data_IF_004949808424
#
_entry.id   IF_004949808424
#
_cell.length_a   1.000
_cell.length_b   1.000
_cell.length_c   1.000
_cell.angle_alpha   90.00
_cell.angle_beta   90.00
_cell.angle_gamma   90.00
#
_symmetry.space_group_name_H-M   'P 1'
#
loop_
_entity.id
_entity.type
_entity.pdbx_description
1 polymer ?
#
# COMPACT_ATOMS: atom_id res chain seq x y z
N UNK A 1 11.20 28.66 -10.39
CA UNK A 1 10.21 28.65 -10.61
C UNK A 1 9.90 26.30 -10.48
N UNK A 2 10.89 26.34 -10.89
CA UNK A 2 11.37 25.21 -11.07
C UNK A 2 10.72 24.30 -9.32
N UNK A 3 11.91 24.24 -8.48
CA UNK A 3 11.45 24.33 -7.20
C UNK A 3 10.12 24.10 -6.32
N UNK A 4 9.47 25.22 -6.75
CA UNK A 4 7.96 25.43 -6.45
C UNK A 4 6.69 24.39 -6.98
N UNK A 5 7.01 24.09 -8.28
CA UNK A 5 6.51 23.13 -9.13
C UNK A 5 6.78 21.75 -8.65
N UNK A 6 8.16 21.28 -8.39
CA UNK A 6 8.41 20.08 -7.42
C UNK A 6 7.99 19.74 -6.20
N UNK A 7 8.04 20.87 -5.28
CA UNK A 7 7.34 21.04 -4.36
C UNK A 7 5.43 20.55 -4.09
N UNK A 8 4.85 21.34 -4.99
CA UNK A 8 3.29 21.09 -5.07
C UNK A 8 3.06 19.77 -5.81
N UNK A 9 4.14 18.86 -6.76
CA UNK A 9 3.66 17.86 -7.11
C UNK A 9 3.98 17.21 -6.14
N UNK A 10 5.24 16.68 -4.89
CA UNK A 10 5.27 15.98 -4.38
C UNK A 10 4.46 16.01 -2.91
N UNK A 11 3.86 17.44 -2.80
CA UNK A 11 2.86 17.93 -2.05
C UNK A 11 1.75 16.63 -2.22
N UNK A 12 1.34 17.02 -3.46
CA UNK A 12 0.22 16.50 -3.62
C UNK A 12 0.06 14.82 -4.04
N UNK A 13 1.14 14.78 -4.47
CA UNK A 13 1.86 12.92 -4.43
C UNK A 13 1.81 12.39 -3.02
N UNK A 14 2.59 13.18 -1.91
CA UNK A 14 2.54 12.94 -0.52
C UNK A 14 1.07 12.99 -0.15
N UNK A 15 0.47 13.90 -0.54
CA UNK A 15 -1.03 14.00 0.41
C UNK A 15 -2.19 12.26 0.17
N UNK A 16 -1.67 11.71 -1.54
CA UNK A 16 -2.72 11.21 -2.10
C UNK A 16 -2.03 9.74 -1.52
N UNK A 17 -0.38 9.56 -1.60
CA UNK A 17 0.06 8.16 -1.18
C UNK A 17 -0.15 7.98 0.62
N UNK A 18 -0.10 9.10 1.04
CA UNK A 18 -0.29 9.18 2.92
C UNK A 18 -1.52 9.09 3.01
N UNK A 19 -2.71 9.49 2.52
CA UNK A 19 -4.37 8.97 2.60
C UNK A 19 -4.61 7.84 2.43
N UNK A 20 -4.10 7.05 1.10
CA UNK A 20 -3.95 5.37 1.01
C UNK A 20 -3.34 4.94 1.78
N UNK A 21 -1.87 5.01 1.97
CA UNK A 21 -1.61 4.13 3.50
C UNK A 21 -2.13 3.94 4.69
N UNK A 22 -2.33 5.22 5.34
CA UNK A 22 -3.12 5.63 6.45
C UNK A 22 -4.10 4.98 6.39
N UNK A 23 -5.35 5.39 5.54
CA UNK A 23 -6.38 4.41 5.76
C UNK A 23 -6.72 2.77 5.08
N UNK A 24 -6.34 2.69 4.15
CA UNK A 24 -6.08 1.81 3.31
C UNK A 24 -4.89 0.79 3.41
N UNK A 25 -3.86 1.03 3.79
CA UNK A 25 -2.70 0.20 3.96
C UNK A 25 -2.57 -0.40 2.45
N UNK A 26 -2.65 1.20 1.51
CA UNK A 26 -2.37 0.62 0.13
C UNK A 26 -1.03 1.70 0.35
N UNK A 27 0.23 0.93 -1.19
CA UNK A 27 1.65 1.66 -1.29
C UNK A 27 1.66 2.32 -1.83
N UNK A 28 2.48 3.52 -1.31
CA UNK A 28 2.57 5.07 -1.40
C UNK A 28 3.27 4.97 -3.24
N UNK A 29 3.76 3.67 -3.43
CA UNK A 29 4.03 3.28 -4.67
C UNK A 29 3.36 3.77 -5.84
N UNK A 30 1.91 3.72 -5.58
CA UNK A 30 1.04 3.60 -6.78
C UNK A 30 0.40 4.75 -7.17
N UNK A 31 0.97 5.60 -6.02
CA UNK A 31 0.28 7.20 -6.14
C UNK A 31 1.45 8.26 -6.96
N UNK A 32 2.83 8.01 -5.81
CA UNK A 32 4.13 8.94 -6.29
C UNK A 32 4.52 8.58 -7.44
N UNK A 33 4.57 7.20 -7.92
CA UNK A 33 5.07 6.75 -9.11
C UNK A 33 5.14 7.60 -10.52
N UNK A 34 3.62 7.06 -10.98
CA UNK A 34 2.70 7.86 -11.80
C UNK A 34 3.04 9.15 -11.72
N UNK A 35 2.83 9.56 -10.84
CA UNK A 35 2.58 11.23 -10.85
C UNK A 35 4.45 12.11 -10.49
N UNK A 36 5.36 11.44 -9.98
CA UNK A 36 6.80 11.64 -10.47
C UNK A 36 6.88 11.07 -11.80
N UNK A 37 6.61 10.27 -12.41
CA UNK A 37 6.70 10.19 -14.32
C UNK A 37 6.33 11.22 -15.07
N UNK A 38 4.88 11.59 -14.85
CA UNK A 38 4.07 11.94 -15.24
C UNK A 38 4.48 13.51 -15.33
N UNK A 39 4.59 14.51 -13.91
CA UNK A 39 4.50 15.71 -14.06
C UNK A 39 6.15 16.09 -14.07
N UNK A 40 7.12 15.78 -13.46
CA UNK A 40 8.56 15.73 -13.23
C UNK A 40 9.59 15.33 -14.20
N UNK A 41 9.05 13.82 -14.81
CA UNK A 41 9.94 13.65 -16.16
C UNK A 41 10.90 12.66 -15.76
N UNK A 42 10.82 12.26 -14.14
CA UNK A 42 11.82 11.76 -13.21
C UNK A 42 11.62 9.64 -14.22
N UNK A 43 12.67 9.43 -14.08
CA UNK A 43 12.85 8.24 -14.89
C UNK A 43 12.09 6.77 -14.26
N UNK A 44 11.24 5.85 -14.60
CA UNK A 44 10.09 5.12 -13.83
C UNK A 44 10.61 4.15 -12.08
N UNK A 45 12.20 4.05 -13.14
CA UNK A 45 12.68 3.00 -12.33
C UNK A 45 13.13 3.93 -11.01
N UNK A 46 13.78 4.95 -11.06
CA UNK A 46 14.15 6.30 -9.98
C UNK A 46 12.98 6.35 -9.02
N UNK A 47 11.93 6.55 -9.49
CA UNK A 47 10.45 7.13 -9.50
C UNK A 47 9.75 6.24 -8.57
N UNK A 48 9.76 5.03 -8.84
CA UNK A 48 9.57 3.64 -7.76
C UNK A 48 10.50 3.53 -6.43
N UNK A 49 11.64 3.58 -7.04
CA UNK A 49 12.83 3.80 -5.43
C UNK A 49 12.26 4.68 -4.76
N UNK A 50 12.08 6.21 -5.57
CA UNK A 50 11.35 6.99 -4.18
C UNK A 50 10.29 7.11 -3.79
N UNK A 51 9.40 6.49 -4.09
CA UNK A 51 8.20 5.85 -3.92
C UNK A 51 7.90 4.85 -3.10
N UNK A 52 8.88 4.00 -2.90
CA UNK A 52 9.03 3.10 -1.64
C UNK A 52 9.63 3.24 -0.28
N UNK A 53 11.39 4.21 -0.62
CA UNK A 53 11.43 4.82 0.27
C UNK A 53 10.32 5.76 1.40
N UNK A 54 9.51 6.25 0.65
CA UNK A 54 8.35 7.00 1.43
C UNK A 54 7.20 5.85 2.24
N UNK A 55 7.20 5.33 1.85
CA UNK A 55 6.23 3.76 2.10
C UNK A 55 6.91 3.15 3.23
N UNK A 56 8.07 2.95 3.43
CA UNK A 56 8.71 2.51 4.77
C UNK A 56 8.53 3.19 5.63
N UNK A 57 8.34 4.59 6.06
CA UNK A 57 8.53 5.67 6.83
C UNK A 57 6.78 5.54 7.25
N UNK A 58 6.05 6.06 6.17
CA UNK A 58 4.26 5.95 5.78
C UNK A 58 4.10 4.91 6.23
N UNK A 59 4.28 4.12 6.11
CA UNK A 59 3.92 2.62 6.90
C UNK A 59 4.20 1.74 8.00
N UNK A 60 5.50 2.34 8.38
CA UNK A 60 5.99 2.07 9.87
C UNK A 60 5.31 2.86 11.04
N UNK A 61 5.17 4.29 10.96
CA UNK A 61 4.62 5.44 11.94
C UNK A 61 2.79 4.89 11.49
N UNK A 62 1.96 4.21 10.21
CA UNK A 62 0.95 4.30 10.48
C UNK A 62 0.37 2.56 11.47
N UNK A 63 1.39 1.53 10.75
CA UNK A 63 1.50 0.60 11.77
C UNK A 63 1.91 0.87 13.48
N UNK A 64 2.44 1.76 13.44
CA UNK A 64 2.52 2.04 15.19
C UNK A 64 1.38 2.56 15.39
N UNK A 65 0.90 3.35 14.75
CA UNK A 65 -0.27 4.12 15.13
C UNK A 65 -1.20 3.29 15.18
N UNK A 66 -1.76 2.11 14.21
CA UNK A 66 -2.80 1.03 14.78
C UNK A 66 -2.57 0.02 15.70
N UNK A 67 -1.13 -0.46 15.90
CA UNK A 67 -0.55 -1.35 17.01
C UNK A 67 -0.95 -0.35 18.15
N UNK A 68 -0.36 0.74 18.55
CA UNK A 68 -0.66 2.02 19.71
C UNK A 68 -2.30 1.18 20.09
N UNK A 69 -3.08 1.57 19.34
CA UNK A 69 -4.82 1.33 19.12
C UNK A 69 -5.26 -0.28 19.18
N UNK A 70 -4.43 -1.09 19.31
CA UNK A 70 -4.23 -3.05 19.53
C UNK A 70 -5.34 -3.46 17.96
N UNK A 71 -5.10 -2.28 16.98
CA UNK A 71 -5.84 -2.75 15.50
C UNK A 71 -4.33 -3.29 14.54
N UNK A 72 -3.77 -4.48 15.39
CA UNK A 72 -2.46 -4.82 14.63
C UNK A 72 -2.30 -6.62 14.59
N UNK A 73 -2.33 -7.25 13.86
CA UNK A 73 -2.09 -8.56 14.48
C UNK A 73 -0.60 -9.15 14.23
N UNK A 74 0.34 -8.17 15.03
CA UNK A 74 1.76 -9.21 15.03
C UNK A 74 2.34 -10.82 15.01
N UNK A 75 1.60 -11.29 15.24
CA UNK A 75 1.62 -12.90 14.88
C UNK A 75 1.64 -13.49 13.37
N UNK A 76 -0.01 -13.60 13.06
CA UNK A 76 -0.17 -13.77 11.97
C UNK A 76 0.45 -13.11 10.95
N UNK A 77 0.91 -11.06 10.97
CA UNK A 77 0.97 -10.77 10.30
C UNK A 77 2.67 -11.05 10.00
N UNK A 78 3.98 -11.59 10.85
CA UNK A 78 4.65 -12.44 10.79
C UNK A 78 4.86 -13.30 9.82
N UNK A 79 4.39 -14.63 10.27
CA UNK A 79 4.26 -15.55 9.70
C UNK A 79 3.57 -14.69 8.01
N UNK A 80 2.75 -13.78 7.65
CA UNK A 80 2.11 -13.60 6.60
C UNK A 80 3.40 -13.02 5.80
N UNK A 81 4.23 -12.17 6.54
CA UNK A 81 5.43 -11.55 5.87
C UNK A 81 6.48 -12.21 5.73
N UNK A 82 6.87 -13.45 6.17
CA UNK A 82 7.45 -13.81 5.91
C UNK A 82 7.34 -14.76 4.46
N UNK A 83 6.34 -15.00 4.11
CA UNK A 83 6.13 -15.75 2.78
C UNK A 83 5.53 -14.75 1.91
N UNK A 84 5.14 -13.58 2.43
CA UNK A 84 4.92 -12.01 1.41
C UNK A 84 6.72 -12.13 0.51
N UNK A 85 7.77 -12.04 1.56
CA UNK A 85 8.76 -11.96 1.28
C UNK A 85 9.78 -12.93 0.08
N UNK A 86 9.54 -13.92 0.46
CA UNK A 86 10.13 -14.97 -0.25
C UNK A 86 9.38 -14.70 -1.72
N UNK A 87 7.96 -15.27 -1.77
CA UNK A 87 7.03 -15.19 -2.97
C UNK A 87 7.23 -13.95 -3.86
N UNK A 88 7.39 -12.43 -3.35
CA UNK A 88 8.08 -11.45 -3.93
C UNK A 88 8.94 -11.86 -4.95
N UNK A 89 10.47 -12.36 -4.56
CA UNK A 89 11.13 -13.03 -5.31
C UNK A 89 10.92 -13.97 -6.70
N UNK A 90 10.02 -14.94 -6.04
CA UNK A 90 9.49 -15.79 -7.25
C UNK A 90 8.58 -15.25 -7.95
N UNK A 91 7.95 -14.04 -7.69
CA UNK A 91 6.98 -13.51 -8.59
C UNK A 91 7.58 -12.71 -9.28
N UNK A 92 8.82 -11.81 -8.80
CA UNK A 92 9.39 -11.04 -9.65
C UNK A 92 10.58 -11.63 -10.84
N UNK A 93 10.63 -12.79 -10.45
CA UNK A 93 11.65 -13.82 -11.48
C UNK A 93 10.50 -14.23 -12.70
N UNK A 94 9.53 -14.43 -12.23
CA UNK A 94 8.52 -15.03 -13.42
C UNK A 94 7.86 -13.82 -14.22
N UNK A 95 7.91 -12.56 -13.75
CA UNK A 95 7.56 -11.00 -14.14
C UNK A 95 8.51 -10.90 -15.08
N UNK A 96 10.19 -11.52 -14.58
CA UNK A 96 11.42 -11.05 -16.03
C UNK A 96 11.14 -11.97 -17.22
N UNK A 97 9.72 -13.15 -17.26
CA UNK A 97 9.63 -13.69 -18.26
C UNK A 97 8.34 -13.46 -19.10
N UNK A 98 8.33 -12.26 -18.46
CA UNK A 98 6.76 -11.80 -19.23
C UNK A 98 7.01 -10.49 -20.14
N UNK A 99 6.26 -9.85 -21.01
CA UNK A 99 5.92 -8.65 -21.53
C UNK A 99 5.70 -7.57 -20.39
N UNK A 100 5.81 -6.80 -20.29
CA UNK A 100 5.51 -5.91 -19.17
C UNK A 100 4.32 -4.75 -19.72
N UNK A 101 3.10 -4.91 -20.71
CA UNK A 101 2.03 -4.16 -21.03
C UNK A 101 0.82 -4.48 -19.81
N UNK A 102 0.73 -5.60 -19.41
CA UNK A 102 -0.24 -5.91 -18.56
C UNK A 102 -0.44 -5.91 -17.05
N UNK A 103 0.73 -5.35 -16.52
CA UNK A 103 0.84 -5.02 -14.95
C UNK A 103 0.25 -3.70 -14.54
N UNK A 104 0.41 -2.48 -15.12
CA UNK A 104 -0.05 -1.39 -15.09
C UNK A 104 -1.35 -0.98 -14.51
N UNK A 105 -2.08 -2.02 -15.33
CA UNK A 105 -3.64 -1.64 -15.15
C UNK A 105 -4.13 -2.65 -14.26
N UNK A 106 -3.37 -3.45 -13.61
CA UNK A 106 -4.07 -4.62 -12.36
C UNK A 106 -3.47 -3.16 -10.76
N UNK A 107 -3.23 -2.87 -10.92
CA UNK A 107 -3.32 -1.99 -10.04
C UNK A 107 -4.40 -0.90 -9.61
N UNK A 108 -4.64 -0.18 -10.85
CA UNK A 108 -5.39 0.84 -10.70
C UNK A 108 -6.83 0.07 -10.53
N UNK A 109 -6.62 -1.25 -11.89
CA UNK A 109 -8.22 -2.45 -11.48
C UNK A 109 -8.84 -2.45 -9.80
N UNK A 110 -7.63 -2.86 -9.37
CA UNK A 110 -8.03 -3.53 -7.62
C UNK A 110 -8.00 -2.31 -6.81
N UNK A 111 -7.32 -1.00 -7.13
CA UNK A 111 -7.86 -0.31 -6.26
C UNK A 111 -9.10 0.60 -6.34
N UNK A 112 -10.13 0.36 -7.46
CA UNK A 112 -11.49 0.92 -8.39
C UNK A 112 -11.78 -0.13 -7.42
N UNK A 113 -11.90 -1.32 -7.22
CA UNK A 113 -12.53 -2.32 -6.84
C UNK A 113 -12.60 -2.73 -6.04
N UNK A 114 -11.85 -2.45 -5.18
CA UNK A 114 -11.77 -2.29 -3.45
C UNK A 114 -12.24 -1.21 -2.94
N UNK A 115 -12.09 -0.09 -3.61
CA UNK A 115 -12.75 1.11 -3.11
C UNK A 115 -14.72 1.49 -3.34
N UNK A 116 -15.01 0.84 -4.47
CA UNK A 116 -15.98 0.69 -4.41
C UNK A 116 -16.80 -0.72 -3.91
N UNK A 117 -16.18 -1.66 -3.38
CA UNK A 117 -16.47 -3.17 -2.73
C UNK A 117 -16.56 -2.64 -1.15
N UNK A 118 -15.89 -1.16 -0.85
CA UNK A 118 -16.06 -0.96 0.90
C UNK A 118 -17.20 0.17 0.52
N UNK A 119 -17.28 0.96 -0.06
CA UNK A 119 -18.93 1.73 -0.46
C UNK A 119 -20.30 0.53 -0.48
N UNK A 120 -20.50 -0.51 -1.11
CA UNK A 120 -20.81 -0.98 -1.66
C UNK A 120 -21.34 -2.47 -0.43
N UNK A 121 -20.20 -2.66 -0.45
CA UNK A 121 -20.24 -4.16 0.73
C UNK A 121 -18.95 -3.70 1.98
N UNK A 122 -19.61 -2.73 2.93
CA UNK A 122 -18.39 -2.51 3.98
C UNK A 122 -18.10 -3.61 4.76
N UNK A 123 -17.21 -3.85 5.36
CA UNK A 123 -16.44 -4.61 6.40
C UNK A 123 -17.25 -4.15 7.64
N UNK A 124 -17.85 -4.90 7.89
CA UNK A 124 -18.51 -4.99 9.29
C UNK A 124 -18.09 -6.06 10.16
N UNK A 125 -17.22 -6.69 10.07
CA UNK A 125 -16.39 -7.71 10.69
C UNK A 125 -16.19 -7.08 12.35
N UNK A 126 -16.39 -7.60 13.65
CA UNK A 126 -15.86 -6.80 14.67
C UNK A 126 -15.13 -7.94 15.16
N UNK A 127 -13.82 -7.25 15.96
CA UNK A 127 -13.09 -8.11 17.15
C UNK A 127 -12.93 -9.19 17.29
N UNK A 128 -14.80 -9.31 17.78
CA UNK A 128 -15.16 -10.33 18.76
C UNK A 128 -15.26 -11.29 17.64
N UNK A 129 -15.48 -11.21 16.34
CA UNK A 129 -16.30 -11.93 15.43
C UNK A 129 -14.52 -12.71 14.70
N UNK A 130 -13.38 -11.70 15.16
CA UNK A 130 -11.92 -12.35 14.68
C UNK A 130 -11.42 -13.58 16.08
N UNK A 131 -11.68 -12.78 17.01
CA UNK A 131 -11.48 -13.92 18.00
C UNK A 131 -12.27 -15.28 18.02
N UNK A 132 -12.90 -15.67 17.85
CA UNK A 132 -14.07 -16.51 17.77
C UNK A 132 -13.84 -17.46 16.79
N UNK A 133 -12.36 -17.00 15.33
CA UNK A 133 -12.10 -18.18 14.89
C UNK A 133 -10.79 -18.85 15.69
N UNK A 134 -10.65 -20.19 14.85
CA UNK A 134 -9.47 -21.05 15.19
C UNK A 134 -8.13 -20.46 14.86
N UNK A 135 -7.54 -20.29 15.39
CA UNK A 135 -6.06 -19.93 15.63
C UNK A 135 -5.58 -21.06 14.16
N UNK A 136 -5.63 -22.34 14.53
CA UNK A 136 -5.48 -23.22 13.00
C UNK A 136 -5.11 -22.86 11.53
N UNK A 137 -6.97 -22.45 11.56
CA UNK A 137 -7.77 -21.81 10.20
C UNK A 137 -6.56 -20.55 9.91
N UNK A 138 -6.82 -19.60 11.03
CA UNK A 138 -5.93 -18.12 11.04
C UNK A 138 -4.48 -18.26 10.59
N UNK A 139 -3.83 -19.01 10.93
CA UNK A 139 -2.51 -19.54 10.71
C UNK A 139 -1.94 -19.95 9.05
N UNK A 140 -3.33 -21.40 8.89
CA UNK A 140 -3.22 -21.86 7.58
C UNK A 140 -4.03 -20.46 6.47
N UNK A 141 -4.41 -19.51 6.57
CA UNK A 141 -5.06 -18.66 5.82
C UNK A 141 -4.00 -17.70 5.40
N UNK A 142 -3.16 -17.33 6.75
CA UNK A 142 -2.13 -16.04 6.43
C UNK A 142 -0.96 -16.96 5.82
N UNK A 143 -0.95 -18.51 5.60
CA UNK A 143 0.20 -18.81 5.32
C UNK A 143 -0.03 -18.55 3.69
N UNK A 144 -1.59 -19.04 3.29
CA UNK A 144 -1.91 -18.92 1.75
C UNK A 144 -2.26 -17.63 1.53
N UNK A 145 -2.50 -17.02 1.86
CA UNK A 145 -2.72 -15.26 1.71
C UNK A 145 -1.37 -14.74 1.00
N UNK A 146 -0.19 -14.95 2.34
CA UNK A 146 1.50 -14.33 2.29
C UNK A 146 1.78 -14.74 0.99
N UNK A 147 1.47 -16.07 0.57
CA UNK A 147 1.84 -17.10 -0.89
C UNK A 147 1.26 -15.41 -2.18
N UNK A 148 0.07 -15.58 -1.79
CA UNK A 148 -0.56 -15.23 -3.05
C UNK A 148 -0.33 -13.90 -3.01
N UNK A 149 -0.36 -12.78 -2.35
CA UNK A 149 0.40 -11.80 -2.25
C UNK A 149 1.41 -11.11 -2.44
N UNK A 150 2.94 -12.46 -1.33
CA UNK A 150 4.26 -12.02 -2.32
C UNK A 150 4.08 -11.91 -3.91
N UNK A 151 3.22 -13.40 -4.28
CA UNK A 151 3.73 -13.58 -5.67
C UNK A 151 2.89 -12.28 -6.64
N UNK A 152 1.69 -12.16 -6.40
CA UNK A 152 1.49 -10.66 -6.63
C UNK A 152 2.53 -9.50 -6.77
N UNK A 153 2.41 -9.36 -5.31
CA UNK A 153 3.46 -8.27 -5.53
C UNK A 153 4.63 -7.88 -6.04
N UNK A 154 5.56 -9.49 -6.33
CA UNK A 154 6.53 -9.51 -7.21
C UNK A 154 6.16 -9.01 -8.68
N UNK A 155 5.41 -10.14 -8.87
CA UNK A 155 4.71 -10.16 -10.39
C UNK A 155 4.63 -8.77 -10.91
N UNK A 156 3.52 -8.17 -10.23
CA UNK A 156 3.19 -6.89 -10.60
C UNK A 156 3.52 -5.71 -10.06
N UNK A 157 4.14 -5.91 -9.36
CA UNK A 157 5.18 -4.58 -8.50
C UNK A 157 4.02 -3.55 -7.49
N UNK A 158 3.41 -3.01 -7.27
CA UNK A 158 2.61 -1.67 -7.08
C UNK A 158 1.46 -2.00 -6.45
N UNK A 159 1.08 -3.53 -7.22
CA UNK A 159 -0.48 -3.82 -6.37
C UNK A 159 -0.55 -4.54 -5.13
N UNK A 160 0.55 -4.81 -4.37
CA UNK A 160 0.41 -5.52 -3.64
C UNK A 160 -0.08 -5.09 -2.14
N UNK A 161 -0.69 -4.16 -1.93
CA UNK A 161 -0.85 -3.53 -0.47
C UNK A 161 -2.45 -3.40 -0.45
N UNK A 162 -2.85 -3.22 -1.71
CA UNK A 162 -4.56 -3.19 -2.03
C UNK A 162 -4.60 -5.06 -1.97
N UNK A 163 -4.29 -5.70 -2.52
CA UNK A 163 -4.17 -7.39 -2.65
C UNK A 163 -4.42 -7.85 -1.16
N UNK A 164 -3.23 -7.35 -0.84
CA UNK A 164 -3.29 -7.66 1.33
C UNK A 164 -4.79 -7.48 1.72
N UNK A 165 -5.23 -6.01 1.57
CA UNK A 165 -6.23 -5.93 2.52
C UNK A 165 -7.01 -6.35 2.16
N UNK A 166 -7.27 -6.55 0.67
CA UNK A 166 -8.99 -7.48 0.42
C UNK A 166 -8.65 -8.91 1.04
N UNK A 167 -7.76 -9.67 1.22
CA UNK A 167 -7.64 -10.77 1.30
C UNK A 167 -7.61 -10.89 2.77
N UNK A 168 -7.00 -9.83 3.55
CA UNK A 168 -7.19 -9.95 4.82
C UNK A 168 -8.85 -9.74 5.42
N UNK A 169 -9.29 -8.72 4.79
CA UNK A 169 -10.50 -8.64 5.11
C UNK A 169 -11.51 -9.52 4.23
N UNK A 170 -11.13 -10.45 3.24
CA UNK A 170 -12.39 -11.14 2.68
C UNK A 170 -12.15 -12.57 2.86
N UNK A 171 -10.75 -13.16 2.97
CA UNK A 171 -10.16 -14.22 3.04
C UNK A 171 -10.40 -14.40 4.88
N UNK A 172 -9.48 -14.16 5.17
CA UNK A 172 -9.08 -13.93 6.63
C UNK A 172 -10.22 -13.58 7.35
N UNK A 173 -11.04 -12.70 7.07
CA UNK A 173 -12.12 -12.14 7.97
C UNK A 173 -11.71 -11.30 9.15
N UNK A 174 -10.82 -10.38 8.67
CA UNK A 174 -10.52 -8.75 10.21
C UNK A 174 -11.14 -8.12 9.73
N UNK A 175 -11.34 -7.45 11.06
CA UNK A 175 -12.06 -6.09 11.12
C UNK A 175 -11.30 -5.24 10.37
N UNK A 176 -11.79 -4.17 9.53
CA UNK A 176 -10.95 -3.40 8.89
C UNK A 176 -9.51 -2.38 9.40
N UNK A 177 -9.68 -1.86 10.27
CA UNK A 177 -8.92 -1.08 11.29
C UNK A 177 -7.77 -2.20 11.15
N UNK A 178 -7.41 -3.76 11.96
CA UNK A 178 -7.31 -4.58 12.19
C UNK A 178 -5.97 -5.10 10.66
N UNK A 179 -6.67 -5.38 9.88
CA UNK A 179 -6.87 -5.45 8.12
C UNK A 179 -5.80 -4.44 8.31
N UNK A 180 -6.34 -3.08 8.06
CA UNK A 180 -5.05 -2.11 7.35
C UNK A 180 -4.04 -1.89 8.49
N UNK A 181 -3.66 -2.17 9.57
CA UNK A 181 -2.80 -2.27 10.65
C UNK A 181 -1.73 -2.91 10.10
N UNK A 182 -2.34 -4.31 9.75
CA UNK A 182 -1.05 -5.85 9.75
C UNK A 182 -1.35 -5.62 8.08
N UNK A 183 -1.39 -4.92 7.41
CA UNK A 183 -1.64 -4.22 5.67
C UNK A 183 -0.04 -3.59 6.05
N UNK A 184 -0.31 -2.64 6.68
CA UNK A 184 0.90 -1.74 6.70
C UNK A 184 2.69 -2.02 7.73
N UNK A 185 1.63 -2.62 8.29
CA UNK A 185 3.30 -3.33 9.10
C UNK A 185 3.48 -4.59 8.43
N UNK A 186 3.53 -5.31 7.61
CA UNK A 186 3.86 -5.98 6.47
C UNK A 186 4.71 -5.49 5.27
N UNK A 187 3.86 -3.76 4.49
CA UNK A 187 4.43 -3.19 3.68
C UNK A 187 5.71 -2.51 4.04
N UNK A 188 5.71 -1.81 5.44
CA UNK A 188 6.96 -1.32 6.08
C UNK A 188 8.42 -2.11 5.71
N UNK A 189 8.15 -3.33 5.76
CA UNK A 189 9.45 -4.27 5.86
C UNK A 189 9.78 -4.59 4.12
N UNK A 190 8.69 -4.83 3.82
CA UNK A 190 8.48 -5.14 1.56
C UNK A 190 8.92 -3.72 0.97
N UNK A 191 8.16 -2.88 1.58
CA UNK A 191 8.91 -1.02 1.05
C UNK A 191 10.27 -1.01 1.27
N UNK A 192 11.05 -1.53 2.63
CA UNK A 192 12.28 -1.46 2.69
C UNK A 192 13.26 -2.34 1.79
N UNK A 193 12.76 -3.56 1.66
CA UNK A 193 13.67 -4.38 1.24
C UNK A 193 13.54 -3.85 -0.48
N UNK A 194 12.56 -3.46 -1.36
CA UNK A 194 12.37 -3.08 -2.22
C UNK A 194 13.33 -1.53 -2.51
N UNK A 195 12.86 -0.54 -1.86
CA UNK A 195 14.01 0.48 -1.73
C UNK A 195 15.49 0.42 -1.59
N UNK A 196 15.95 -0.61 -0.79
CA UNK A 196 17.23 -0.84 -0.93
C UNK A 196 17.61 -1.16 -1.81
N UNK A 197 17.19 -2.44 -2.57
CA UNK A 197 17.46 -3.17 -4.08
C UNK A 197 17.05 -2.10 -5.06
N UNK A 198 16.60 -1.07 -4.91
CA UNK A 198 16.53 -0.14 -6.06
C UNK A 198 17.69 0.81 -6.31
N UNK A 199 17.63 1.21 -4.72
CA UNK A 199 18.94 2.05 -4.71
C UNK A 199 20.34 1.53 -4.94
N UNK A 200 20.98 0.30 -4.58
CA UNK A 200 21.70 -0.45 -4.49
C UNK A 200 22.36 -0.88 -6.43
N UNK A 201 20.89 -0.93 -7.27
CA UNK A 201 20.70 -1.00 -8.48
C UNK A 201 20.78 0.16 -9.17
N UNK A 202 20.39 0.63 -9.09
CA UNK A 202 19.92 2.62 -9.59
C UNK A 202 20.76 3.50 -9.43
N UNK A 203 21.12 3.40 -7.88
CA UNK A 203 21.97 4.37 -7.64
C UNK A 203 20.83 5.73 -6.61
N UNK A 204 21.17 6.33 -6.25
CA UNK A 204 20.44 7.23 -5.48
C UNK A 204 19.96 8.37 -6.48
N UNK A 205 18.49 8.37 -5.52
CA UNK A 205 17.85 9.75 -6.28
C UNK A 205 18.34 11.02 -6.15
N UNK A 206 17.46 12.44 -7.33
CA UNK A 206 18.16 14.03 -6.82
C UNK A 206 17.08 13.69 -5.42
N UNK A 207 17.95 14.36 -4.41
CA UNK A 207 17.69 14.37 -2.68
C UNK A 207 16.28 15.56 -2.53
N UNK A 208 15.80 16.44 -3.95
CA UNK A 208 14.85 17.08 -3.31
C UNK A 208 13.42 16.28 -3.61
N UNK A 209 12.98 15.56 -4.62
CA UNK A 209 11.93 15.15 -4.75
C UNK A 209 11.65 13.74 -3.73
N UNK A 210 13.03 13.41 -3.52
CA UNK A 210 13.07 12.01 -2.97
C UNK A 210 13.00 12.52 -1.16
N UNK A 211 12.95 13.70 -0.36
CA UNK A 211 13.06 13.99 0.89
C UNK A 211 11.67 14.30 0.81
N UNK A 212 11.39 15.55 0.05
CA UNK A 212 9.47 16.12 -0.05
C UNK A 212 8.65 14.70 0.10
N UNK A 213 9.05 14.21 -0.78
CA UNK A 213 7.78 12.84 -1.12
C UNK A 213 7.61 12.11 0.39
N UNK A 214 9.38 12.03 1.35
CA UNK A 214 9.08 11.04 2.20
C UNK A 214 8.64 11.96 3.21
N UNK A 215 8.64 13.03 3.95
CA UNK A 215 8.11 14.26 4.29
C UNK A 215 6.57 14.24 4.23
N UNK A 216 5.95 14.25 3.40
CA UNK A 216 4.98 14.39 3.15
C UNK A 216 3.91 13.28 3.27
N UNK A 217 4.68 12.27 2.71
CA UNK A 217 4.01 11.29 2.70
C UNK A 217 3.77 10.21 4.33
N UNK A 218 4.55 10.31 5.24
CA UNK A 218 4.83 10.26 6.39
C UNK A 218 3.74 11.06 7.16
N UNK A 219 3.60 12.55 7.30
CA UNK A 219 2.51 13.29 7.89
C UNK A 219 1.20 13.16 7.78
N UNK A 220 0.65 12.44 5.81
CA UNK A 220 -0.74 12.76 5.78
C UNK A 220 -0.76 11.07 6.20
N UNK A 221 0.00 10.09 5.86
CA UNK A 221 0.13 8.83 6.33
C UNK A 221 -0.46 8.80 7.99
N UNK A 222 0.54 9.76 8.93
CA UNK A 222 -0.19 9.52 10.45
C UNK A 222 -1.34 10.31 10.94
N UNK A 223 -1.15 11.34 10.12
CA UNK A 223 -2.66 11.94 10.34
C UNK A 223 -4.23 11.18 9.92
N UNK A 224 -3.96 10.22 8.20
CA UNK A 224 -4.86 9.41 8.24
C UNK A 224 -5.14 8.23 8.99
N UNK A 225 -3.79 7.52 9.88
CA UNK A 225 -3.71 6.47 10.30
C UNK A 225 -4.71 6.63 11.69
N UNK A 226 -4.43 8.23 12.17
CA UNK A 226 -4.55 8.69 13.44
C UNK A 226 -6.58 9.15 13.60
N UNK A 227 -7.09 9.30 12.45
CA UNK A 227 -8.57 9.62 12.30
C UNK A 227 -8.81 8.22 11.45
N UNK A 228 -8.44 7.26 11.14
CA UNK A 228 -9.13 5.78 10.55
C UNK A 228 -9.05 5.08 12.01
N UNK A 229 -8.25 5.21 13.19
CA UNK A 229 -8.38 4.38 14.31
C UNK A 229 -9.68 5.11 15.27
N UNK A 230 -9.83 6.22 14.50
CA UNK A 230 -10.75 6.99 16.03
C UNK A 230 -12.36 6.92 15.22
N UNK A 231 -12.45 6.84 13.82
CA UNK A 231 -13.27 6.45 12.73
C UNK A 231 -14.50 5.26 13.38
N UNK A 232 -15.70 5.38 13.59
CA UNK A 232 -16.41 4.13 13.14
C UNK A 232 -16.55 2.92 12.44
N UNK A 233 -16.81 1.68 12.06
CA UNK A 233 -16.19 1.11 11.24
C UNK A 233 -17.03 1.23 9.85
N UNK A 234 -18.46 1.74 9.94
CA UNK A 234 -18.77 2.30 8.71
C UNK A 234 -18.18 3.51 8.06
N UNK A 235 -18.16 4.75 9.03
CA UNK A 235 -17.19 5.91 8.57
C UNK A 235 -16.34 5.27 7.79
N UNK A 236 -14.99 4.33 8.61
CA UNK A 236 -13.98 3.74 7.81
C UNK A 236 -14.39 3.49 6.68
N UNK A 237 -15.23 2.44 6.39
CA UNK A 237 -15.25 1.73 5.33
C UNK A 237 -15.62 2.84 3.81
N UNK A 238 -16.78 3.88 4.60
CA UNK A 238 -17.00 4.64 3.04
C UNK A 238 -15.85 5.68 3.05
N UNK A 239 -15.21 6.36 4.27
CA UNK A 239 -13.74 6.83 3.78
C UNK A 239 -12.65 6.46 3.30
N UNK A 240 -12.37 5.14 3.70
CA UNK A 240 -11.29 4.53 2.77
C UNK A 240 -12.08 3.75 0.87
N UNK A 241 -12.83 3.71 1.33
CA UNK A 241 -13.91 3.46 -0.03
C UNK A 241 -14.05 4.46 -0.83
N UNK A 242 -14.29 6.03 -0.66
CA UNK A 242 -13.75 7.25 -1.28
C UNK A 242 -12.70 7.58 -1.85
N UNK A 243 -11.58 7.56 -0.82
CA UNK A 243 -10.39 7.56 -1.19
C UNK A 243 -10.02 6.83 -2.10
N UNK A 244 -9.79 5.46 -1.97
CA UNK A 244 -9.62 4.52 -2.91
C UNK A 244 -10.07 4.66 -4.86
N UNK A 245 -11.31 4.85 -4.73
CA UNK A 245 -12.10 5.74 -5.94
C UNK A 245 -11.48 6.92 -6.37
N UNK A 246 -11.29 8.23 -5.80
CA UNK A 246 -10.84 9.30 -5.88
C UNK A 246 -8.89 8.21 -6.77
N UNK A 247 -8.19 7.85 -5.67
CA UNK A 247 -7.17 7.63 -6.10
C UNK A 247 -6.91 6.62 -7.72
N UNK A 248 -8.02 5.58 -7.49
CA UNK A 248 -8.05 4.97 -8.77
C UNK A 248 -8.53 6.16 -10.24
N UNK A 249 -9.42 6.94 -9.94
CA UNK A 249 -9.47 8.12 -11.09
C UNK A 249 -8.28 8.50 -11.37
N UNK A 250 -7.38 8.88 -10.51
CA UNK A 250 -6.68 9.90 -10.45
C UNK A 250 -5.51 8.90 -11.43
N UNK A 251 -5.09 7.77 -10.91
CA UNK A 251 -4.18 7.09 -11.53
C UNK A 251 -4.53 6.67 -12.41
N UNK A 252 -5.87 6.25 -13.63
CA UNK A 252 -6.58 6.09 -14.65
C UNK A 252 -5.92 6.85 -15.36
N UNK A 253 -6.40 8.36 -15.20
CA UNK A 253 -6.25 9.51 -15.47
C UNK A 253 -4.87 9.78 -16.18
N UNK A 254 -3.92 9.47 -15.55
CA UNK A 254 -2.34 10.05 -15.80
C UNK A 254 -1.97 8.86 -16.73
N UNK A 255 -2.62 7.61 -16.33
CA UNK A 255 -2.17 6.31 -17.72
C UNK A 255 -3.11 6.40 -18.62
N UNK A 256 -3.76 7.53 -18.94
CA UNK A 256 -4.77 7.33 -20.50
C UNK A 256 -3.68 9.03 -20.84
N UNK A 257 -3.31 9.25 -20.48
CA UNK A 257 -1.93 10.57 -20.85
C UNK A 257 -1.06 10.33 -21.19
N UNK A 258 -0.80 8.97 -21.27
CA UNK A 258 0.96 8.67 -21.52
C UNK A 258 0.22 8.19 -22.89
#
# INVERSE_FOLDING_TARGET
>A
MQYLITTAICLLAGLGAGLGTGFAGMSAAAVITPMLVTFLGIEPYTAVGIALASDVLASAVSAYTYGKNKNLDIKNGLVMMIKVLIFTVVGSFVSSLVPSVAMGNFSVFMTLLLGIKFIVRPVMTTKADMSARSAKSILIKSIICGIMVGFICGFIGAGGGMMMLLLLTSVMGYELKTAVGTSVFIMAFTALTGSVSHFAIGGFPDMLPFILCIIFTLIFARIAAKIANKASPKTLNRVTGIILVILGIVVLGFSLIK
#
